data_IF_175027507529
#
_entry.id   IF_175027507529
#
_cell.length_a   1.000
_cell.length_b   1.000
_cell.length_c   1.000
_cell.angle_alpha   90.00
_cell.angle_beta   90.00
_cell.angle_gamma   90.00
#
_symmetry.space_group_name_H-M   'P 1'
#
loop_
_entity.id
_entity.type
_entity.pdbx_description
1 polymer ?
#
# COMPACT_ATOMS: atom_id res chain seq x y z
N UNK A 1 -24.24 -9.24 34.02
CA UNK A 1 -23.01 -9.03 33.56
C UNK A 1 -23.07 -8.61 32.23
N UNK A 2 -22.50 -7.24 31.80
CA UNK A 2 -22.12 -6.73 30.44
C UNK A 2 -20.86 -7.64 29.80
N UNK A 3 -21.38 -8.06 28.48
CA UNK A 3 -20.29 -8.89 27.58
C UNK A 3 -19.46 -7.88 27.53
N UNK A 4 -18.38 -8.17 27.58
CA UNK A 4 -17.00 -7.52 27.05
C UNK A 4 -16.62 -8.46 26.12
N UNK A 5 -17.12 -7.66 24.96
CA UNK A 5 -16.96 -7.73 23.33
C UNK A 5 -14.98 -7.83 23.18
N UNK A 6 -14.70 -8.99 23.44
CA UNK A 6 -13.04 -8.62 22.96
C UNK A 6 -13.22 -8.61 21.78
N UNK A 7 -12.59 -7.43 21.79
CA UNK A 7 -12.03 -6.85 20.40
C UNK A 7 -11.00 -7.81 19.35
N UNK A 8 -10.40 -8.65 20.17
CA UNK A 8 -9.07 -9.32 19.80
C UNK A 8 -9.66 -10.57 19.35
N UNK A 9 -9.40 -10.40 18.14
CA UNK A 9 -9.75 -11.48 17.44
C UNK A 9 -8.70 -13.13 17.63
N UNK A 10 -9.03 -14.32 17.74
CA UNK A 10 -8.71 -15.39 17.74
C UNK A 10 -7.67 -15.80 17.15
N UNK A 11 -6.84 -16.79 16.62
CA UNK A 11 -5.69 -17.06 16.10
C UNK A 11 -7.15 -18.01 14.87
N UNK A 12 -8.06 -18.67 15.10
CA UNK A 12 -8.46 -19.49 14.42
C UNK A 12 -9.76 -18.29 13.80
N UNK A 13 -10.19 -17.01 14.43
CA UNK A 13 -10.92 -16.14 13.70
C UNK A 13 -10.02 -15.38 12.52
N UNK A 14 -9.15 -15.57 12.80
CA UNK A 14 -8.07 -14.60 11.93
C UNK A 14 -7.77 -15.93 10.71
N UNK A 15 -7.70 -17.34 10.90
CA UNK A 15 -7.75 -18.31 9.79
C UNK A 15 -8.90 -18.49 8.83
N UNK A 16 -10.14 -18.15 9.33
CA UNK A 16 -11.34 -18.32 9.04
C UNK A 16 -11.33 -17.13 8.53
N UNK A 17 -11.17 -15.94 8.86
CA UNK A 17 -10.91 -14.34 8.39
C UNK A 17 -10.59 -14.82 6.87
N UNK A 18 -9.23 -15.14 6.88
CA UNK A 18 -8.10 -15.72 5.33
C UNK A 18 -8.85 -16.23 4.54
N UNK A 19 -9.79 -17.45 4.60
CA UNK A 19 -10.26 -18.73 4.32
C UNK A 19 -11.07 -17.77 3.55
N UNK A 20 -12.20 -16.99 3.75
CA UNK A 20 -13.69 -16.76 3.70
C UNK A 20 -13.08 -15.24 2.25
N UNK A 21 -11.65 -14.47 2.70
CA UNK A 21 -11.36 -13.62 1.77
C UNK A 21 -10.28 -14.06 0.74
N UNK A 22 -10.52 -13.75 -1.14
CA UNK A 22 -9.88 -14.47 -1.79
C UNK A 22 -8.39 -13.98 -1.20
N UNK A 23 -7.96 -14.96 -1.97
CA UNK A 23 -6.41 -14.70 -1.50
C UNK A 23 -5.88 -14.73 -3.01
N UNK A 24 -6.01 -14.87 -4.06
CA UNK A 24 -5.42 -14.99 -5.56
C UNK A 24 -6.00 -14.55 -6.57
N UNK A 25 -5.91 -13.96 -7.94
CA UNK A 25 -6.95 -13.61 -8.60
C UNK A 25 -8.14 -14.25 -9.43
N UNK A 26 -8.02 -15.58 -9.41
CA UNK A 26 -8.59 -16.56 -9.93
C UNK A 26 -9.94 -16.50 -9.15
N UNK A 27 -9.46 -16.52 -7.39
CA UNK A 27 -10.92 -16.63 -6.99
C UNK A 27 -11.99 -15.01 -6.68
N UNK A 28 -11.45 -14.51 -7.12
CA UNK A 28 -12.03 -12.91 -6.84
C UNK A 28 -12.87 -13.25 -8.07
N UNK A 29 -14.32 -12.87 -7.42
CA UNK A 29 -15.66 -12.76 -8.34
C UNK A 29 -15.84 -11.38 -8.41
N UNK A 30 -15.92 -10.86 -10.01
CA UNK A 30 -16.40 -9.96 -10.17
C UNK A 30 -15.14 -8.84 -11.08
N UNK A 31 -15.63 -7.75 -11.49
CA UNK A 31 -14.73 -6.85 -12.24
C UNK A 31 -13.96 -7.73 -13.24
N UNK A 32 -14.18 -8.43 -14.10
CA UNK A 32 -13.54 -8.73 -15.40
C UNK A 32 -12.63 -8.36 -15.76
N UNK A 33 -12.64 -6.63 -16.21
CA UNK A 33 -11.75 -6.51 -17.14
C UNK A 33 -10.63 -5.96 -16.45
N UNK A 34 -11.10 -5.59 -14.99
CA UNK A 34 -9.90 -5.09 -14.11
C UNK A 34 -9.19 -6.16 -13.86
N UNK A 35 -9.68 -7.73 -13.27
CA UNK A 35 -8.70 -8.78 -13.46
C UNK A 35 -8.35 -9.28 -13.93
N UNK A 36 -8.44 -9.30 -15.33
CA UNK A 36 -7.71 -9.76 -16.42
C UNK A 36 -6.34 -8.93 -16.92
N UNK A 37 -6.88 -7.41 -16.96
CA UNK A 37 -5.75 -6.63 -16.79
C UNK A 37 -4.89 -6.34 -15.58
N UNK A 38 -4.43 -7.00 -14.49
CA UNK A 38 -4.26 -7.22 -13.10
C UNK A 38 -3.59 -8.13 -14.15
N UNK A 39 -4.15 -9.25 -13.83
CA UNK A 39 -3.29 -10.78 -13.89
C UNK A 39 -2.30 -10.27 -15.35
N UNK A 40 -2.23 -9.61 -16.65
CA UNK A 40 -1.33 -9.37 -17.49
C UNK A 40 -0.26 -8.51 -16.66
N UNK A 41 -0.35 -7.27 -16.02
CA UNK A 41 0.77 -6.55 -14.95
C UNK A 41 1.40 -7.15 -14.17
N UNK A 42 0.68 -7.91 -13.59
CA UNK A 42 1.64 -8.90 -12.51
C UNK A 42 1.89 -10.16 -13.26
N UNK A 43 1.78 -10.58 -13.95
CA UNK A 43 2.82 -11.76 -15.02
C UNK A 43 4.18 -10.89 -15.94
N UNK A 44 3.37 -10.19 -16.10
CA UNK A 44 4.44 -9.00 -16.32
C UNK A 44 5.83 -8.68 -15.48
N UNK A 45 5.34 -8.13 -14.55
CA UNK A 45 6.34 -8.38 -13.57
C UNK A 45 7.10 -9.30 -12.78
N UNK A 46 6.32 -10.46 -12.59
CA UNK A 46 6.93 -11.51 -12.06
C UNK A 46 8.27 -12.17 -12.90
N UNK A 47 7.97 -11.65 -14.49
CA UNK A 47 8.67 -12.30 -15.26
C UNK A 47 10.04 -11.26 -15.71
N UNK A 48 9.96 -10.14 -15.59
CA UNK A 48 11.14 -9.53 -15.27
C UNK A 48 11.80 -9.30 -13.92
N UNK A 49 11.43 -10.11 -13.30
CA UNK A 49 11.56 -10.16 -11.54
C UNK A 49 11.82 -8.63 -11.05
N UNK A 50 10.63 -7.70 -11.30
CA UNK A 50 10.87 -6.71 -10.50
C UNK A 50 9.40 -6.15 -9.92
N UNK A 51 9.16 -5.39 -9.57
CA UNK A 51 7.85 -4.92 -8.71
C UNK A 51 6.39 -4.36 -9.61
N UNK A 52 5.95 -4.20 -9.34
CA UNK A 52 4.58 -4.12 -9.96
C UNK A 52 4.48 -2.61 -10.19
N UNK A 53 4.10 -2.05 -11.53
CA UNK A 53 3.97 -0.46 -11.82
C UNK A 53 3.07 -0.04 -10.28
N UNK A 54 2.74 0.79 -9.87
CA UNK A 54 1.72 2.02 -9.16
C UNK A 54 0.52 1.62 -9.95
N UNK A 55 -0.39 1.10 -8.95
CA UNK A 55 -1.91 0.85 -9.32
C UNK A 55 -2.83 2.05 -8.79
N UNK A 56 -3.76 2.48 -9.02
CA UNK A 56 -5.06 3.41 -8.68
C UNK A 56 -6.32 2.25 -8.72
N UNK A 57 -6.43 2.05 -7.71
CA UNK A 57 -8.14 1.75 -7.69
C UNK A 57 -9.06 2.91 -7.77
N UNK A 58 -10.20 3.01 -8.50
CA UNK A 58 -11.27 4.18 -8.46
C UNK A 58 -12.43 3.45 -8.56
N UNK A 59 -13.50 3.78 -7.77
CA UNK A 59 -14.65 3.61 -7.17
C UNK A 59 -15.40 4.13 -6.13
N UNK A 60 -16.65 3.49 -5.82
CA UNK A 60 -17.55 3.94 -4.56
C UNK A 60 -16.73 2.40 -3.38
N UNK A 61 -16.88 3.33 -2.17
CA UNK A 61 -16.68 1.89 -0.83
C UNK A 61 -16.94 1.02 -1.35
N UNK A 62 -16.77 0.12 -0.32
CA UNK A 62 -17.27 -1.46 -0.70
C UNK A 62 -16.85 -2.21 -1.51
N UNK A 63 -16.41 -2.37 -2.83
CA UNK A 63 -16.00 -2.87 -3.81
C UNK A 63 -14.93 -3.46 -3.58
N UNK A 64 -14.50 -3.84 -2.22
CA UNK A 64 -12.86 -4.58 -2.41
C UNK A 64 -11.67 -4.27 -2.60
N UNK A 65 -11.67 -3.01 -2.61
CA UNK A 65 -10.07 -2.66 -2.77
C UNK A 65 -9.02 -2.92 -2.41
N UNK A 66 -9.40 -3.26 -1.11
CA UNK A 66 -8.08 -3.58 0.01
C UNK A 66 -7.83 -5.13 -0.37
N UNK A 67 -9.09 -5.88 -0.41
CA UNK A 67 -9.05 -6.97 -0.81
C UNK A 67 -8.21 -7.25 -2.23
N UNK A 68 -8.20 -6.76 -3.11
CA UNK A 68 -7.64 -6.80 -4.32
C UNK A 68 -6.11 -6.26 -3.87
N UNK A 69 -5.70 -5.33 -3.51
CA UNK A 69 -4.44 -5.24 -2.96
C UNK A 69 -4.09 -6.16 -1.74
N UNK A 70 -4.60 -6.80 -1.05
CA UNK A 70 -4.06 -8.11 -0.84
C UNK A 70 -4.34 -9.46 -1.97
N UNK A 71 -4.51 -9.29 -2.59
CA UNK A 71 -4.32 -10.09 -3.73
C UNK A 71 -3.17 -9.64 -4.81
N UNK A 72 -3.16 -9.05 -4.67
CA UNK A 72 -1.70 -8.41 -5.94
C UNK A 72 -0.49 -8.35 -5.16
N UNK A 73 -0.34 -8.27 -3.42
CA UNK A 73 0.76 -8.31 -2.85
C UNK A 73 0.88 -10.21 -2.57
N UNK A 74 -0.14 -10.79 -2.32
CA UNK A 74 0.24 -12.54 -2.26
C UNK A 74 0.13 -12.79 -3.56
N UNK A 75 -0.35 -12.24 -4.95
CA UNK A 75 0.27 -12.91 -6.14
C UNK A 75 1.40 -12.31 -6.44
N UNK A 76 2.22 -11.16 -6.03
CA UNK A 76 3.69 -10.67 -6.25
C UNK A 76 4.83 -11.65 -5.25
N UNK A 77 4.23 -12.52 -3.93
CA UNK A 77 5.05 -12.52 -2.69
C UNK A 77 5.60 -11.86 -2.10
N UNK A 78 4.98 -10.71 -2.18
CA UNK A 78 5.40 -9.52 -1.35
C UNK A 78 4.63 -9.28 0.31
N UNK A 79 4.96 -8.59 1.13
CA UNK A 79 4.61 -8.24 1.94
C UNK A 79 3.23 -6.49 1.53
N UNK A 80 2.43 -6.43 2.55
CA UNK A 80 1.49 -5.44 1.92
C UNK A 80 1.40 -4.61 3.49
N UNK A 81 1.48 -3.19 3.24
CA UNK A 81 1.05 -2.35 4.77
C UNK A 81 0.07 -1.54 4.17
N UNK A 82 -0.95 -1.31 4.85
CA UNK A 82 -2.24 -0.77 4.80
C UNK A 82 -2.04 0.52 5.42
N UNK A 83 -2.47 2.08 5.12
CA UNK A 83 -2.56 2.50 6.12
C UNK A 83 -3.78 3.60 5.01
N UNK A 84 -3.93 4.97 5.50
CA UNK A 84 -5.03 5.63 4.48
C UNK A 84 -4.70 7.33 4.67
N UNK A 85 -5.14 8.12 3.75
CA UNK A 85 -5.05 9.46 3.36
C UNK A 85 -5.15 10.17 4.95
N UNK A 86 -6.21 10.04 5.67
CA UNK A 86 -6.48 10.65 6.72
C UNK A 86 -5.70 10.68 8.03
N UNK A 87 -5.36 8.89 8.09
CA UNK A 87 -4.06 8.85 9.17
C UNK A 87 -3.11 9.32 8.93
N UNK A 88 -2.28 9.71 8.05
CA UNK A 88 -1.28 10.39 7.86
C UNK A 88 -1.27 12.04 7.74
N UNK A 89 -1.29 12.63 8.49
CA UNK A 89 -0.78 14.09 8.78
C UNK A 89 -0.16 14.89 8.46
N UNK A 90 1.03 14.70 8.89
CA UNK A 90 2.29 15.12 8.58
C UNK A 90 3.57 14.03 7.55
N UNK A 91 4.43 14.65 6.99
CA UNK A 91 5.59 14.58 6.18
C UNK A 91 6.50 13.73 6.42
N UNK A 92 6.53 13.88 7.62
CA UNK A 92 7.24 12.53 8.46
C UNK A 92 7.07 11.34 8.73
N UNK A 93 5.42 11.30 8.96
CA UNK A 93 4.52 10.08 9.03
C UNK A 93 5.22 9.47 8.04
N UNK A 94 4.60 9.90 6.58
CA UNK A 94 4.65 9.36 5.45
C UNK A 94 6.33 8.82 5.30
N UNK A 95 7.32 9.66 5.43
CA UNK A 95 8.38 9.60 5.08
C UNK A 95 8.90 8.28 6.01
N UNK A 96 8.38 7.55 6.84
CA UNK A 96 8.72 7.11 8.12
C UNK A 96 8.03 5.63 7.53
N UNK A 97 6.97 5.86 7.16
CA UNK A 97 6.22 4.58 6.62
C UNK A 97 7.00 4.05 5.55
N UNK A 98 7.18 5.19 4.07
CA UNK A 98 8.53 4.56 3.16
C UNK A 98 9.33 4.04 3.82
N UNK A 99 10.22 4.28 4.56
CA UNK A 99 11.60 4.27 4.74
C UNK A 99 11.57 2.92 5.49
N UNK A 100 10.63 2.06 5.69
CA UNK A 100 10.72 0.91 6.51
C UNK A 100 9.93 -0.10 5.49
N UNK A 101 9.76 0.07 4.33
CA UNK A 101 9.14 -0.51 3.39
C UNK A 101 10.84 -1.87 2.93
N UNK A 102 10.57 -2.70 2.46
CA UNK A 102 11.36 -3.48 1.92
C UNK A 102 11.29 -3.65 0.32
N UNK A 103 12.23 -4.38 -0.22
CA UNK A 103 12.18 -4.14 -1.83
C UNK A 103 10.56 -4.94 -2.21
N UNK A 104 10.39 -3.97 -3.10
CA UNK A 104 9.18 -5.00 -3.89
C UNK A 104 8.17 -5.20 -2.82
N UNK A 105 8.01 -4.42 -1.71
CA UNK A 105 6.65 -4.36 -0.88
C UNK A 105 5.66 -3.41 -1.22
N UNK A 106 4.03 -4.01 -1.28
CA UNK A 106 3.17 -3.15 -1.62
C UNK A 106 3.04 -2.03 -0.33
N UNK A 107 2.43 -1.13 -0.57
CA UNK A 107 2.12 0.09 0.38
C UNK A 107 0.11 0.41 -0.20
N UNK A 108 -0.47 -0.07 0.58
CA UNK A 108 -1.82 -0.05 0.10
C UNK A 108 -2.17 1.68 1.09
N UNK A 109 -2.91 2.37 0.10
CA UNK A 109 -3.18 3.71 1.17
C UNK A 109 -4.95 4.10 0.47
N UNK A 110 -5.96 3.23 1.47
CA UNK A 110 -7.29 4.37 1.15
C UNK A 110 -7.80 5.46 1.25
N UNK A 111 -8.46 5.79 0.82
CA UNK A 111 -8.99 6.99 1.05
C UNK A 111 -7.99 7.82 0.37
N UNK A 112 -6.73 8.00 -0.67
CA UNK A 112 -5.55 8.53 -1.11
C UNK A 112 -5.90 10.32 -1.30
N UNK A 113 -7.26 10.42 -1.92
CA UNK A 113 -7.27 11.68 -2.11
C UNK A 113 -7.81 12.60 -1.07
N UNK A 114 -7.77 12.27 0.19
CA UNK A 114 -7.80 12.51 1.32
C UNK A 114 -5.90 13.37 2.13
N UNK A 115 -5.40 12.54 1.44
CA UNK A 115 -3.97 13.26 1.88
C UNK A 115 -3.60 14.86 2.14
N UNK A 116 -3.14 15.01 2.66
CA UNK A 116 -2.83 16.86 2.40
C UNK A 116 -1.64 17.14 1.29
N UNK A 117 -1.52 18.32 1.21
CA UNK A 117 -0.55 18.51 -0.25
C UNK A 117 0.91 18.31 -0.14
N UNK A 118 1.31 18.58 1.93
CA UNK A 118 3.12 17.90 2.14
C UNK A 118 2.99 16.84 2.24
N UNK A 119 2.14 15.76 2.38
CA UNK A 119 2.73 14.60 2.37
C UNK A 119 2.16 14.34 0.93
N UNK A 120 1.50 14.29 -0.15
CA UNK A 120 1.89 14.21 -1.70
C UNK A 120 2.86 14.57 -2.12
N UNK A 121 3.85 15.78 -1.57
CA UNK A 121 4.75 16.36 -1.86
C UNK A 121 5.95 15.27 -1.23
N UNK A 122 5.79 14.82 -0.24
CA UNK A 122 6.61 13.64 -0.18
C UNK A 122 6.62 12.32 -0.64
N UNK A 123 5.23 12.12 -1.26
CA UNK A 123 4.63 10.62 -1.80
C UNK A 123 4.92 10.29 -3.24
N UNK A 124 5.04 11.56 -3.80
CA UNK A 124 5.20 12.09 -5.46
C UNK A 124 6.26 11.48 -5.62
N UNK A 125 7.46 12.20 -5.74
CA UNK A 125 9.15 11.79 -5.26
C UNK A 125 9.45 10.35 -5.03
N UNK A 126 9.08 9.90 -3.86
CA UNK A 126 9.00 8.12 -3.79
C UNK A 126 8.46 6.99 -4.68
N UNK A 127 7.07 7.29 -5.42
CA UNK A 127 6.51 6.93 -6.53
C UNK A 127 7.06 6.72 -7.65
N UNK A 128 8.25 8.42 -8.64
CA UNK A 128 8.43 8.35 -9.44
C UNK A 128 9.91 7.58 -9.01
N UNK A 129 10.72 7.87 -8.40
CA UNK A 129 12.21 8.24 -8.33
C UNK A 129 12.61 6.89 -6.80
N UNK A 130 11.88 6.94 -6.96
CA UNK A 130 12.21 5.79 -5.17
C UNK A 130 13.08 6.98 -4.27
N UNK A 131 12.59 7.57 -4.11
CA UNK A 131 13.92 8.73 -2.91
C UNK A 131 12.78 9.33 -2.15
N UNK A 132 13.09 9.79 -1.08
CA UNK A 132 12.40 10.95 -0.34
C UNK A 132 13.63 11.98 0.00
N UNK A 133 12.79 13.50 -0.08
CA UNK A 133 13.84 14.59 0.06
C UNK A 133 13.80 14.71 1.96
N UNK A 134 14.27 14.61 2.96
CA UNK A 134 13.95 15.17 3.87
C UNK A 134 14.88 16.52 4.11
N UNK A 135 14.29 17.26 4.84
CA UNK A 135 14.93 18.54 5.30
C UNK A 135 15.08 18.66 6.94
N UNK A 136 16.76 18.73 6.99
CA UNK A 136 17.65 18.53 7.91
C UNK A 136 17.50 20.08 8.48
N UNK A 137 17.89 20.64 9.75
CA UNK A 137 18.03 21.91 10.78
C UNK A 137 16.50 22.32 10.08
N UNK A 138 16.84 23.97 10.82
CA UNK A 138 16.03 25.16 11.05
C UNK A 138 16.59 26.21 10.28
N UNK A 139 15.82 26.95 9.59
CA UNK A 139 16.29 28.39 9.14
C UNK A 139 17.50 28.52 8.13
N UNK A 140 18.62 29.23 8.42
CA UNK A 140 20.02 29.11 7.44
C UNK A 140 20.69 28.01 7.41
N UNK A 141 20.47 26.96 8.15
CA UNK A 141 21.33 25.43 8.53
C UNK A 141 20.37 24.89 7.62
N UNK A 142 18.92 24.59 7.19
CA UNK A 142 18.60 23.57 6.76
C UNK A 142 18.93 23.49 5.47
N UNK A 143 18.96 21.97 5.44
CA UNK A 143 19.52 21.24 4.10
C UNK A 143 18.95 20.30 3.84
N UNK A 144 18.23 20.15 2.59
CA UNK A 144 17.88 18.66 1.64
C UNK A 144 18.58 17.67 2.29
N UNK A 145 18.27 16.29 2.97
CA UNK A 145 18.52 15.15 2.57
C UNK A 145 18.09 14.24 1.42
N UNK A 146 18.46 13.36 0.41
CA UNK A 146 17.90 12.62 -0.40
C UNK A 146 18.57 11.46 0.16
N UNK A 147 17.19 10.69 0.75
CA UNK A 147 17.07 8.84 0.91
C UNK A 147 16.84 8.22 -0.30
N UNK A 148 17.60 7.46 -0.77
CA UNK A 148 16.96 6.40 -1.56
C UNK A 148 16.15 5.23 -0.89
N UNK A 149 14.95 4.44 -1.38
CA UNK A 149 14.28 3.73 -1.42
C UNK A 149 14.20 2.65 -1.98
N UNK A 150 13.52 1.33 -1.57
CA UNK A 150 13.89 0.03 -2.22
C UNK A 150 12.25 0.41 -3.16
N UNK A 151 12.38 -0.26 -4.54
CA UNK A 151 11.75 -0.52 -5.12
C UNK A 151 10.22 -0.92 -4.65
N UNK A 152 9.09 -0.42 -4.95
CA UNK A 152 7.73 -0.28 -4.36
C UNK A 152 7.03 -0.11 -5.19
N UNK A 153 5.38 -1.15 -4.38
CA UNK A 153 4.41 -0.99 -5.76
C UNK A 153 3.23 -0.05 -4.34
N UNK A 154 2.71 0.99 -4.85
CA UNK A 154 1.78 1.76 -4.50
C UNK A 154 0.39 1.89 -4.93
#
# INVERSE_FOLDING_TARGET
MPRVIETNLTEEDKKIEKTLRPQCLDDYIGQEKAKSTLKIYIEAAKQRHDSLDHVLFYGPPGLGKTTLAGIIANEMGVNMKVTSGPAIEKPGEMAAILNNLQEGDLLFVDEIHRLNRQVEEVLYPAMEDFAIDIMIGKGSTARSVRLDLPHLTL
#
